data_IF_133660392301
#
_entry.id   IF_133660392301
#
_cell.length_a   1.000
_cell.length_b   1.000
_cell.length_c   1.000
_cell.angle_alpha   90.00
_cell.angle_beta   90.00
_cell.angle_gamma   90.00
#
_symmetry.space_group_name_H-M   'P 1'
#
loop_
_entity.id
_entity.type
_entity.pdbx_description
1 polymer ?
#
# COMPACT_ATOMS: atom_id res chain seq x y z
N UNK A 1 -3.15 -10.81 21.18
CA UNK A 1 -3.49 -9.87 20.87
C UNK A 1 -4.29 -9.85 19.18
N UNK A 2 -5.47 -10.00 19.25
CA UNK A 2 -5.96 -10.00 17.65
C UNK A 2 -5.61 -9.05 16.90
N UNK A 3 -4.83 -8.99 15.82
CA UNK A 3 -4.56 -7.91 15.01
C UNK A 3 -5.54 -7.12 14.88
N UNK A 4 -5.33 -5.74 14.80
CA UNK A 4 -6.11 -4.52 14.46
C UNK A 4 -5.85 -4.30 12.79
N UNK A 5 -6.90 -4.79 12.51
CA UNK A 5 -7.04 -4.65 11.01
C UNK A 5 -7.29 -3.14 10.86
N UNK A 6 -6.48 -2.50 9.94
CA UNK A 6 -6.09 -1.12 8.98
C UNK A 6 -7.78 -0.59 9.71
N UNK A 7 -8.17 0.25 9.72
CA UNK A 7 -9.51 1.20 9.95
C UNK A 7 -9.56 2.49 9.16
N UNK A 8 -9.82 2.63 8.09
CA UNK A 8 -9.38 3.95 7.19
C UNK A 8 -11.03 4.67 7.02
N UNK A 9 -11.05 5.68 7.52
CA UNK A 9 -12.48 6.61 7.07
C UNK A 9 -12.85 6.12 5.76
N UNK A 10 -12.99 5.23 5.26
CA UNK A 10 -13.49 5.01 3.94
C UNK A 10 -14.53 4.15 3.66
N UNK A 11 -15.04 3.32 2.88
CA UNK A 11 -16.42 2.39 2.85
C UNK A 11 -15.61 1.36 3.44
N UNK A 12 -16.94 0.97 4.48
CA UNK A 12 -16.32 -0.86 5.27
C UNK A 12 -16.03 -1.34 4.43
N UNK A 13 -16.24 -1.65 2.90
CA UNK A 13 -16.45 -3.19 2.13
C UNK A 13 -14.71 -2.65 2.19
N UNK A 14 -14.16 -1.22 1.92
CA UNK A 14 -13.23 -1.40 0.97
C UNK A 14 -12.11 -1.41 2.35
N UNK A 15 -12.20 -1.20 3.67
CA UNK A 15 -11.92 -1.91 5.14
C UNK A 15 -11.23 -3.10 4.60
N UNK A 16 -12.67 -3.67 4.92
CA UNK A 16 -12.76 -5.67 4.52
C UNK A 16 -12.13 -5.82 3.40
N UNK A 17 -12.06 -4.87 2.03
CA UNK A 17 -10.67 -5.97 1.00
C UNK A 17 -9.25 -5.49 1.48
N UNK A 18 -9.17 -4.44 2.13
CA UNK A 18 -7.76 -4.37 2.88
C UNK A 18 -7.09 -5.30 4.05
N UNK A 19 -8.20 -5.68 4.46
CA UNK A 19 -8.46 -6.67 5.46
C UNK A 19 -7.64 -8.07 5.04
N UNK A 20 -8.90 -8.69 4.03
CA UNK A 20 -8.58 -10.01 3.70
C UNK A 20 -7.37 -10.31 2.35
N UNK A 21 -7.53 -9.46 1.46
CA UNK A 21 -6.68 -9.23 0.20
C UNK A 21 -5.09 -8.62 0.22
N UNK A 22 -4.45 -9.81 0.48
CA UNK A 22 -2.86 -9.36 0.51
C UNK A 22 -2.67 -7.95 -0.86
N UNK A 23 -3.51 -8.73 -2.36
CA UNK A 23 -2.99 -8.16 -3.27
C UNK A 23 -3.33 -6.47 -3.34
N UNK A 24 -4.75 -6.65 -2.66
CA UNK A 24 -5.63 -5.29 -2.64
C UNK A 24 -4.36 -3.97 -1.74
N UNK A 25 -4.09 -4.91 -0.87
CA UNK A 25 -3.58 -4.25 0.70
C UNK A 25 -2.24 -3.32 -0.14
N UNK A 26 -1.39 -3.94 -0.97
CA UNK A 26 -0.07 -3.99 -1.93
C UNK A 26 -0.49 -2.64 -2.72
N UNK A 27 -1.93 -2.81 -3.40
CA UNK A 27 -2.69 -1.92 -4.62
C UNK A 27 -2.68 -0.81 -3.89
N UNK A 28 -3.31 -0.67 -2.78
CA UNK A 28 -3.82 0.57 -2.03
C UNK A 28 -1.95 1.17 -2.05
N UNK A 29 -1.04 1.01 -1.24
CA UNK A 29 0.48 1.05 -0.83
C UNK A 29 0.82 1.61 -2.34
N UNK A 30 0.83 1.00 -3.74
CA UNK A 30 1.22 1.16 -4.82
C UNK A 30 0.53 2.72 -5.50
N UNK A 31 -0.54 2.96 -4.81
CA UNK A 31 -1.46 3.97 -5.29
C UNK A 31 -1.20 4.94 -4.35
N UNK A 32 -0.69 4.66 -2.67
CA UNK A 32 -0.45 6.02 -2.01
C UNK A 32 1.17 6.82 -2.58
N UNK A 33 0.45 7.78 -3.91
CA UNK A 33 1.16 8.60 -4.48
C UNK A 33 0.70 9.72 -4.49
N UNK A 34 0.69 10.72 -3.87
CA UNK A 34 0.16 12.01 -4.27
C UNK A 34 -0.93 12.45 -4.25
N UNK A 35 -1.51 11.48 -3.50
CA UNK A 35 -3.06 11.39 -3.21
C UNK A 35 -3.36 11.39 -1.45
N UNK A 36 -4.38 11.93 -1.00
CA UNK A 36 -5.15 11.03 0.11
C UNK A 36 -5.10 9.65 0.54
N UNK A 37 -4.44 9.47 1.32
CA UNK A 37 -4.32 7.85 1.54
C UNK A 37 -5.87 7.39 1.98
N UNK A 38 -6.87 7.59 2.37
CA UNK A 38 -8.12 7.45 1.56
C UNK A 38 -8.94 7.13 0.43
N UNK A 39 -8.07 7.90 -0.39
CA UNK A 39 -8.25 8.04 -2.11
C UNK A 39 -7.43 6.66 -2.30
N UNK A 40 -6.19 6.70 -1.77
CA UNK A 40 -5.28 5.47 -1.97
C UNK A 40 -5.66 3.94 -1.98
N UNK A 41 -6.29 4.07 -0.64
CA UNK A 41 -6.44 2.51 -0.08
C UNK A 41 -7.98 2.38 -0.32
N UNK A 42 -8.90 3.33 -0.74
CA UNK A 42 -10.35 3.35 -1.48
C UNK A 42 -10.31 2.87 -2.85
N UNK A 43 -8.87 2.83 -3.20
CA UNK A 43 -8.41 2.75 -4.89
C UNK A 43 -9.22 1.14 -5.46
N UNK A 44 -8.24 0.08 -4.85
CA UNK A 44 -8.38 -1.60 -4.88
C UNK A 44 -9.90 -2.03 -4.92
N UNK A 45 -10.95 -1.43 -3.85
CA UNK A 45 -12.18 -1.65 -4.14
C UNK A 45 -13.15 -1.16 -5.28
N UNK A 46 -12.33 0.14 -5.40
CA UNK A 46 -13.63 1.02 -6.67
C UNK A 46 -12.74 -0.16 -7.95
N UNK A 47 -11.55 -0.68 -7.88
CA UNK A 47 -11.29 -1.43 -9.24
C UNK A 47 -11.65 -2.41 -8.74
N UNK A 48 -12.40 -3.38 -7.90
CA UNK A 48 -12.84 -4.61 -7.86
C UNK A 48 -14.38 -3.99 -8.48
N UNK A 49 -15.12 -3.10 -7.82
CA UNK A 49 -16.39 -2.93 -8.32
C UNK A 49 -16.07 -2.61 -10.02
N UNK A 50 -15.25 -2.10 -10.61
CA UNK A 50 -15.08 -2.19 -11.90
C UNK A 50 -14.42 -3.20 -12.71
N UNK A 51 -14.39 -4.18 -12.04
CA UNK A 51 -13.68 -5.66 -13.06
C UNK A 51 -15.56 -6.22 -12.70
N UNK A 52 -15.66 -6.31 -11.51
CA UNK A 52 -16.91 -7.08 -11.34
C UNK A 52 -16.12 -8.36 -10.05
N UNK A 53 -15.20 -8.09 -10.12
CA UNK A 53 -14.35 -9.23 -8.70
C UNK A 53 -13.19 -8.51 -8.11
N UNK A 54 -12.99 -9.01 -7.19
CA UNK A 54 -11.51 -9.24 -6.61
C UNK A 54 -10.43 -8.47 -7.60
N UNK A 55 -9.43 -8.04 -7.17
CA UNK A 55 -8.47 -7.71 -8.29
C UNK A 55 -6.97 -9.16 -8.47
N UNK A 56 -6.71 -9.53 -9.65
CA UNK A 56 -6.58 -10.70 -9.64
C UNK A 56 -4.77 -10.26 -10.40
N UNK A 57 -3.87 -10.74 -9.80
CA UNK A 57 -2.38 -10.23 -10.12
C UNK A 57 -2.07 -11.14 -11.54
N UNK A 58 -2.72 -12.09 -12.07
CA UNK A 58 -2.34 -12.66 -13.52
C UNK A 58 -2.99 -12.24 -14.53
N UNK A 59 -4.37 -11.70 -14.42
CA UNK A 59 -5.14 -11.34 -14.93
C UNK A 59 -4.99 -9.69 -15.20
N UNK A 60 -4.41 -8.64 -13.70
CA UNK A 60 -3.82 -7.29 -14.21
C UNK A 60 -2.64 -7.53 -14.91
N UNK A 61 -1.71 -8.49 -14.69
CA UNK A 61 -0.56 -8.27 -15.67
C UNK A 61 -0.79 -8.54 -16.80
N UNK A 62 -1.77 -9.38 -17.47
CA UNK A 62 -2.46 -9.57 -18.62
C UNK A 62 -2.91 -8.78 -19.48
N UNK A 63 -3.79 -7.75 -18.62
CA UNK A 63 -4.64 -6.75 -19.37
C UNK A 63 -4.11 -6.38 -20.32
N UNK A 64 -4.98 -5.52 -21.39
CA UNK A 64 -4.59 -4.63 -22.15
C UNK A 64 -4.51 -3.56 -21.47
N UNK A 65 -3.37 -2.52 -22.17
CA UNK A 65 -2.56 -1.86 -21.06
C UNK A 65 -3.59 -0.27 -21.44
N UNK A 66 -4.13 -0.62 -22.33
CA UNK A 66 -5.39 1.03 -22.58
C UNK A 66 -6.29 0.89 -22.03
N UNK A 67 -7.09 -0.22 -22.22
CA UNK A 67 -8.06 -0.57 -21.79
C UNK A 67 -7.98 -0.72 -20.23
N UNK A 68 -6.84 -1.10 -19.31
CA UNK A 68 -6.76 -0.98 -17.86
C UNK A 68 -6.60 0.92 -17.78
N UNK A 69 -6.25 1.50 -18.26
CA UNK A 69 -6.12 2.73 -18.41
C UNK A 69 -7.22 3.70 -18.18
N UNK A 70 -8.21 3.06 -19.22
CA UNK A 70 -9.90 3.58 -19.30
C UNK A 70 -10.55 3.02 -17.95
N UNK A 71 -10.42 1.54 -17.51
CA UNK A 71 -10.81 1.32 -16.17
C UNK A 71 -10.33 2.21 -15.31
N UNK A 72 -9.02 2.65 -14.75
CA UNK A 72 -8.16 3.72 -13.86
C UNK A 72 -9.11 4.88 -14.15
N UNK A 73 -9.21 5.56 -15.23
CA UNK A 73 -9.55 6.78 -15.86
C UNK A 73 -11.22 7.33 -15.69
N UNK A 74 -12.18 5.85 -15.86
CA UNK A 74 -13.90 6.55 -15.49
C UNK A 74 -14.05 7.31 -14.44
N UNK A 75 -14.77 8.02 -14.94
CA UNK A 75 -14.60 9.02 -13.06
C UNK A 75 -15.93 8.48 -12.31
N UNK A 76 -15.44 8.78 -11.09
CA UNK A 76 -14.35 9.25 -10.60
C UNK A 76 -13.33 8.63 -10.71
N UNK A 77 -12.02 9.01 -10.97
CA UNK A 77 -11.35 8.44 -11.59
C UNK A 77 -10.23 7.97 -10.18
N UNK A 78 -9.96 6.40 -10.46
CA UNK A 78 -9.11 5.56 -9.60
C UNK A 78 -7.99 6.46 -8.69
N UNK A 79 -7.11 7.14 -9.72
CA UNK A 79 -5.90 8.31 -9.19
C UNK A 79 -5.49 9.15 -9.72
N UNK A 80 -5.53 10.30 -9.53
CA UNK A 80 -5.38 12.40 -10.21
C UNK A 80 -4.69 11.59 -11.18
N UNK A 81 -3.55 10.66 -11.79
CA UNK A 81 -2.75 9.87 -12.29
C UNK A 81 -3.19 8.84 -13.19
N UNK A 82 -4.09 8.69 -13.75
CA UNK A 82 -4.91 7.29 -13.73
C UNK A 82 -3.67 6.29 -14.66
N UNK A 83 -3.44 6.96 -16.10
CA UNK A 83 -2.39 6.51 -17.06
C UNK A 83 -1.02 5.78 -16.04
N UNK A 84 -0.55 6.81 -15.67
CA UNK A 84 0.69 6.21 -14.92
C UNK A 84 0.85 5.09 -13.81
N UNK A 85 -0.40 5.48 -13.16
CA UNK A 85 -0.86 4.28 -11.73
C UNK A 85 -1.42 3.28 -12.65
N UNK A 86 -2.15 3.01 -13.49
CA UNK A 86 -2.51 1.36 -14.04
C UNK A 86 -1.67 0.85 -14.35
N UNK A 87 -0.53 1.50 -15.28
CA UNK A 87 1.01 0.68 -15.74
C UNK A 87 1.73 0.45 -14.30
N UNK A 88 1.92 1.16 -13.59
CA UNK A 88 2.58 1.22 -12.26
C UNK A 88 2.11 -0.48 -11.53
N UNK A 89 0.42 -0.23 -11.63
CA UNK A 89 0.00 -1.60 -10.97
C UNK A 89 0.21 -2.82 -11.45
N UNK A 90 0.06 -2.49 -12.67
CA UNK A 90 0.35 -3.94 -14.14
C UNK A 90 1.69 -4.01 -14.48
N UNK A 91 3.10 -3.13 -13.86
CA UNK A 91 4.05 -3.68 -13.68
C UNK A 91 4.17 -4.46 -12.19
N UNK A 92 3.64 -3.66 -11.19
CA UNK A 92 3.76 -5.01 -9.78
C UNK A 92 3.27 -6.02 -9.91
N UNK A 93 1.81 -6.20 -11.26
CA UNK A 93 1.41 -7.65 -10.63
C UNK A 93 2.17 -8.66 -11.66
N UNK A 94 3.37 -7.77 -13.16
CA UNK A 94 4.13 -8.66 -13.73
C UNK A 94 5.45 -9.06 -13.05
N UNK A 95 5.58 -8.74 -12.01
CA UNK A 95 6.54 -8.64 -10.64
C UNK A 95 6.20 -9.86 -9.84
N UNK A 96 4.85 -9.74 -9.31
CA UNK A 96 4.51 -10.99 -8.73
C UNK A 96 4.17 -12.22 -9.39
N UNK A 97 3.79 -12.05 -10.14
CA UNK A 97 3.68 -13.26 -11.34
C UNK A 97 4.59 -13.81 -11.60
N UNK A 98 5.96 -13.48 -11.84
CA UNK A 98 7.30 -13.53 -12.62
C UNK A 98 7.98 -14.33 -11.32
N UNK A 99 7.95 -13.82 -9.89
CA UNK A 99 8.82 -14.15 -8.83
C UNK A 99 7.82 -14.93 -7.60
N UNK A 100 6.82 -14.41 -7.59
CA UNK A 100 5.63 -14.99 -6.70
C UNK A 100 4.68 -15.70 -6.87
N UNK A 101 4.39 -16.41 -8.22
CA UNK A 101 3.37 -17.29 -8.60
C UNK A 101 2.14 -16.13 -8.67
N UNK A 102 1.78 -14.59 -8.75
CA UNK A 102 0.97 -14.20 -8.82
C UNK A 102 0.11 -13.96 -7.39
N UNK A 103 0.51 -14.38 -6.18
CA UNK A 103 0.54 -13.81 -4.99
C UNK A 103 0.92 -13.28 -4.35
N UNK A 104 0.92 -12.18 -3.62
CA UNK A 104 1.68 -11.04 -3.35
C UNK A 104 1.57 -11.75 -1.79
N UNK A 105 0.84 -12.15 -1.17
CA UNK A 105 1.51 -13.12 0.30
C UNK A 105 2.49 -13.50 0.86
N UNK A 106 3.62 -13.88 -0.75
CA UNK A 106 4.10 -14.86 -1.09
C UNK A 106 5.44 -13.94 -1.00
N UNK A 107 5.30 -12.48 -0.72
CA UNK A 107 6.28 -10.89 -0.42
C UNK A 107 6.70 -11.55 1.49
N UNK A 108 6.08 -12.25 1.77
CA UNK A 108 6.23 -12.30 2.99
C UNK A 108 5.91 -13.35 4.00
N UNK A 109 5.15 -14.63 3.35
CA UNK A 109 4.43 -15.50 3.92
C UNK A 109 6.26 -17.02 4.51
N UNK A 110 6.84 -16.87 3.64
CA UNK A 110 8.08 -17.52 4.03
C UNK A 110 9.29 -17.09 4.56
N UNK A 111 9.40 -15.79 4.95
CA UNK A 111 10.22 -14.57 5.15
C UNK A 111 10.40 -14.49 6.74
N UNK A 112 11.70 -14.63 7.36
CA UNK A 112 12.07 -15.20 8.88
C UNK A 112 12.77 -13.42 8.98
N UNK A 113 13.71 -13.28 8.09
CA UNK A 113 14.20 -11.63 8.39
C UNK A 113 13.19 -10.78 7.66
N UNK A 114 13.46 -9.48 8.91
CA UNK A 114 12.96 -8.23 7.93
C UNK A 114 13.36 -7.60 7.48
N UNK A 115 14.95 -7.63 6.98
CA UNK A 115 15.71 -7.52 5.58
C UNK A 115 15.58 -7.66 4.97
N UNK A 116 15.05 -9.18 4.82
CA UNK A 116 14.73 -9.80 3.31
C UNK A 116 13.21 -9.23 3.11
N UNK A 117 12.77 -8.95 4.13
CA UNK A 117 10.96 -8.30 3.63
C UNK A 117 11.28 -6.59 2.90
N UNK A 118 12.13 -6.08 3.47
CA UNK A 118 12.33 -5.48 3.07
C UNK A 118 12.61 -4.50 2.01
N UNK A 119 13.61 -6.16 1.66
CA UNK A 119 14.50 -5.93 0.46
C UNK A 119 13.24 -6.83 -1.00
N UNK A 120 12.44 -7.43 -0.37
CA UNK A 120 11.28 -8.14 -1.37
C UNK A 120 10.37 -7.10 -1.94
N UNK A 121 10.18 -6.05 -0.75
CA UNK A 121 9.37 -5.41 -0.90
C UNK A 121 9.97 -4.19 -1.78
N UNK A 122 11.13 -3.99 -1.68
CA UNK A 122 12.13 -2.70 -2.30
C UNK A 122 11.97 -2.93 -4.15
N UNK A 123 12.31 -4.37 -4.30
CA UNK A 123 12.38 -4.74 -5.65
C UNK A 123 11.18 -4.88 -6.34
N UNK A 124 9.87 -4.37 -5.78
CA UNK A 124 8.72 -4.06 -6.51
C UNK A 124 8.61 -2.70 -7.11
N UNK A 125 7.93 -2.91 -8.52
CA UNK A 125 7.95 -1.43 -8.95
C UNK A 125 7.38 -0.15 -8.49
N UNK A 126 8.01 0.71 -8.41
CA UNK A 126 7.53 2.01 -7.47
C UNK A 126 7.55 1.96 -5.78
N UNK A 127 8.18 0.97 -5.44
CA UNK A 127 8.52 0.76 -4.06
C UNK A 127 9.90 1.72 -3.88
N UNK A 128 10.29 3.11 -3.63
CA UNK A 128 11.60 3.46 -2.97
C UNK A 128 11.55 3.11 -1.70
N UNK A 129 12.99 3.41 -1.21
CA UNK A 129 12.98 3.14 0.47
C UNK A 129 12.12 3.27 1.36
N UNK A 130 11.63 4.36 1.72
CA UNK A 130 10.31 5.44 2.01
C UNK A 130 9.38 4.49 2.27
N UNK A 131 8.99 3.54 1.14
CA UNK A 131 7.71 3.30 0.66
C UNK A 131 7.66 1.96 1.22
N UNK A 132 8.78 1.46 1.11
CA UNK A 132 8.83 0.08 1.45
C UNK A 132 8.68 -0.30 2.68
N UNK A 133 9.69 0.84 3.55
CA UNK A 133 9.99 0.67 5.00
C UNK A 133 8.29 0.65 5.62
N UNK A 134 7.27 1.87 5.00
CA UNK A 134 5.98 1.90 5.49
C UNK A 134 4.93 0.55 5.59
N UNK A 135 5.92 0.22 4.08
CA UNK A 135 4.68 -1.46 3.89
C UNK A 135 5.14 -2.35 4.95
N UNK A 136 6.44 -2.48 5.30
CA UNK A 136 6.69 -3.06 6.20
C UNK A 136 6.60 -2.63 7.32
N UNK A 137 5.86 -1.87 7.54
CA UNK A 137 5.67 -1.12 9.09
C UNK A 137 4.27 -1.26 9.12
N UNK A 138 3.44 -1.32 8.52
CA UNK A 138 1.80 -2.01 8.01
C UNK A 138 1.66 -3.18 8.07
N UNK A 139 2.46 -4.17 7.56
CA UNK A 139 2.49 -5.78 7.79
C UNK A 139 2.71 -6.10 8.90
N UNK A 140 3.71 -5.62 9.57
CA UNK A 140 4.10 -5.54 11.28
C UNK A 140 2.64 -5.22 12.21
N UNK A 141 2.81 -3.90 11.81
CA UNK A 141 1.88 -3.31 13.01
C UNK A 141 0.29 -3.77 12.74
N UNK A 142 -0.32 -3.81 11.66
CA UNK A 142 -1.33 -4.30 11.39
C UNK A 142 -2.48 -5.28 10.82
N UNK A 143 -0.80 -6.57 10.33
CA UNK A 143 -1.42 -7.52 10.24
C UNK A 143 -0.62 -8.84 10.70
N UNK A 144 0.00 -8.61 11.95
CA UNK A 144 0.93 -9.45 12.80
C UNK A 144 2.31 -10.08 11.94
N UNK A 145 2.52 -9.47 10.72
CA UNK A 145 3.62 -10.30 9.67
C UNK A 145 4.93 -9.72 10.89
N UNK A 146 5.53 -10.44 11.21
CA UNK A 146 6.51 -9.81 12.47
C UNK A 146 7.85 -11.06 11.94
N UNK A 147 8.50 -10.74 11.08
CA UNK A 147 9.94 -11.41 11.09
C UNK A 147 11.20 -10.67 11.70
N UNK A 148 11.67 -11.68 12.12
CA UNK A 148 12.99 -10.82 12.75
C UNK A 148 13.47 -9.68 12.71
N UNK A 149 13.42 -8.73 13.07
CA UNK A 149 14.18 -7.66 12.54
C UNK A 149 13.13 -7.02 12.16
N UNK A 150 11.85 -6.76 11.58
CA UNK A 150 10.96 -5.99 11.26
C UNK A 150 11.01 -4.84 11.16
N UNK A 151 11.06 -4.44 12.86
CA UNK A 151 11.16 -2.74 13.07
C UNK A 151 12.06 -2.21 12.19
N UNK A 152 13.16 -2.70 12.91
CA UNK A 152 14.69 -2.33 12.37
C UNK A 152 14.35 -1.42 10.65
N UNK A 153 13.99 -3.00 9.83
CA UNK A 153 13.96 -2.73 8.41
C UNK A 153 13.37 -1.55 8.58
N UNK A 154 11.71 -1.53 9.04
CA UNK A 154 10.87 -0.23 9.04
C UNK A 154 11.30 0.74 9.01
N UNK A 155 12.91 1.08 9.61
CA UNK A 155 13.02 2.30 10.47
C UNK A 155 12.10 3.12 11.24
N UNK A 156 12.49 4.30 11.56
CA UNK A 156 11.14 5.00 11.99
C UNK A 156 9.69 4.61 12.34
N UNK A 157 9.35 4.05 10.89
CA UNK A 157 8.08 4.07 11.03
C UNK A 157 7.50 2.97 11.79
N UNK A 158 8.90 1.60 12.05
CA UNK A 158 8.67 0.54 12.64
C UNK A 158 8.43 0.95 14.46
N UNK A 159 8.58 1.88 14.90
CA UNK A 159 8.67 2.40 16.34
C UNK A 159 7.07 2.55 16.45
N UNK A 160 6.99 1.28 18.16
CA UNK A 160 5.49 1.33 18.49
C UNK A 160 4.67 2.81 18.89
N UNK A 161 5.29 3.94 19.19
CA UNK A 161 4.78 5.09 19.29
C UNK A 161 4.89 6.07 17.96
N UNK A 162 5.20 5.73 17.21
CA UNK A 162 4.84 6.51 15.42
C UNK A 162 3.49 6.59 15.49
N UNK A 163 3.28 8.03 14.79
CA UNK A 163 2.24 8.37 14.16
C UNK A 163 2.66 9.09 12.66
N UNK A 164 3.77 8.38 12.02
CA UNK A 164 4.37 8.46 10.67
C UNK A 164 3.40 8.47 9.59
N UNK A 165 2.91 7.16 9.59
CA UNK A 165 2.23 6.50 8.06
C UNK A 165 0.98 5.72 8.54
N UNK A 166 0.30 5.44 7.13
CA UNK A 166 -0.87 4.48 7.57
C UNK A 166 -0.49 3.02 8.37
N UNK A 167 0.51 2.64 8.52
CA UNK A 167 0.54 1.87 9.51
C UNK A 167 0.59 2.42 10.95
N UNK A 168 0.25 3.90 11.10
CA UNK A 168 0.18 4.07 12.16
C UNK A 168 -1.29 4.54 12.79
N UNK A 169 -2.68 4.32 11.89
CA UNK A 169 -4.00 4.80 11.82
C UNK A 169 -4.52 3.14 12.53
N UNK A 170 -5.18 3.89 13.64
CA UNK A 170 -5.84 2.68 13.88
C UNK A 170 -7.66 3.47 14.35
N UNK A 171 -7.84 4.69 14.14
CA UNK A 171 -8.81 5.42 14.60
C UNK A 171 -8.79 6.79 14.17
N UNK A 172 -9.85 7.88 14.66
CA UNK A 172 -9.74 9.04 14.22
C UNK A 172 -8.64 9.97 14.76
N UNK A 173 -8.08 9.59 16.11
CA UNK A 173 -7.36 10.55 16.85
C UNK A 173 -5.84 10.41 16.02
N UNK A 174 -5.13 8.70 15.48
CA UNK A 174 -4.24 8.16 15.09
C UNK A 174 -4.26 9.16 13.71
N UNK A 175 -5.14 8.67 13.05
CA UNK A 175 -4.96 9.66 11.60
C UNK A 175 -4.68 10.94 11.79
N UNK A 176 -5.42 12.04 12.85
CA UNK A 176 -5.14 12.88 12.79
C UNK A 176 -3.73 13.76 13.31
N UNK A 177 -3.08 12.37 14.31
CA UNK A 177 -1.66 12.52 14.43
C UNK A 177 -0.39 12.38 13.36
N UNK A 178 -0.95 11.51 12.46
CA UNK A 178 -0.41 11.24 11.06
C UNK A 178 -0.39 12.12 10.36
N UNK A 179 -1.35 13.16 10.16
CA UNK A 179 -1.62 13.93 9.09
C UNK A 179 -0.65 15.48 9.44
N UNK A 180 -0.87 15.84 10.55
CA UNK A 180 0.27 16.65 11.31
C UNK A 180 1.23 16.18 11.25
N UNK A 181 1.70 15.44 11.57
CA UNK A 181 2.79 14.67 11.14
C UNK A 181 3.61 14.97 9.66
N UNK A 182 2.88 13.92 8.77
CA UNK A 182 3.18 14.56 7.25
C UNK A 182 3.10 16.32 6.88
N UNK A 183 2.23 16.77 7.19
CA UNK A 183 2.45 18.73 7.45
C UNK A 183 3.46 19.20 7.77
N UNK A 184 4.00 19.09 8.75
CA UNK A 184 5.09 19.37 9.90
C UNK A 184 6.38 19.20 8.47
N UNK A 185 6.18 17.77 8.46
CA UNK A 185 7.44 17.11 7.20
C UNK A 185 7.85 18.01 5.88
N UNK A 186 6.28 17.92 5.44
CA UNK A 186 6.14 18.84 4.23
C UNK A 186 6.88 20.23 4.62
N UNK A 187 6.49 20.77 5.78
CA UNK A 187 6.86 22.32 5.68
C UNK A 187 8.63 22.34 6.20
N UNK A 188 8.80 21.22 7.12
CA UNK A 188 10.78 21.18 7.06
C UNK A 188 11.08 21.49 5.63
N UNK A 189 10.78 20.31 4.90
CA UNK A 189 11.30 20.08 3.67
C UNK A 189 11.38 21.66 2.43
N UNK A 190 10.19 22.00 2.99
CA UNK A 190 9.80 23.35 2.26
C UNK A 190 10.76 24.51 3.01
N UNK A 191 11.34 24.87 3.77
CA UNK A 191 11.68 25.49 4.59
C UNK A 191 13.44 25.40 4.27
N UNK A 192 13.71 24.01 3.91
CA UNK A 192 15.31 23.57 3.76
C UNK A 192 15.57 23.46 2.31
N UNK A 193 14.50 24.06 1.81
CA UNK A 193 15.07 24.44 0.00
C UNK A 193 14.79 25.96 -0.47
N UNK A 194 14.60 26.68 0.66
CA UNK A 194 13.65 28.25 0.56
C UNK A 194 15.41 29.07 1.14
#
# INVERSE_FOLDING_TARGET
MVPMTLSLPIDPQANELLARSPLALLLGMVLDQQVPMEKAFSSPYVLAQRLGHEPDAAELAGYDPEALVEIFARPPALHRFPKAMAARVQEVCRALVERYDGDAARLWSDVTDGRELLRRVGELPGFGRQKAQIFVALLGKRFGITPDGWREAAGDYGDADAHRSVADVTDPESLRRVREFKQRMKAEAKAAKG
#
